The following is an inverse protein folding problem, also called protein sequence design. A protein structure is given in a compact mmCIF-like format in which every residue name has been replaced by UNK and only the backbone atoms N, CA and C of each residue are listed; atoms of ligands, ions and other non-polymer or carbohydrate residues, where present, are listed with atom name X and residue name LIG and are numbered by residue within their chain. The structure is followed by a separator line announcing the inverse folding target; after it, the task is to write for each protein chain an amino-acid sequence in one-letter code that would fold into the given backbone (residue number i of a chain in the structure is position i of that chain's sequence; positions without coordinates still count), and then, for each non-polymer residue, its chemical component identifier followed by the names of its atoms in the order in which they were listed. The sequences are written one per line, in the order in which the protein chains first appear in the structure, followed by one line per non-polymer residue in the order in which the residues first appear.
data_IF_151328617733
#
_entry.id   IF_151328617733
#
_cell.length_a   1.000
_cell.length_b   1.000
_cell.length_c   1.000
_cell.angle_alpha   90.00
_cell.angle_beta   90.00
_cell.angle_gamma   90.00
#
_symmetry.space_group_name_H-M   'P 1'
#
loop_
_entity.id
_entity.type
_entity.pdbx_description
1 polymer ?
#
# COMPACT_ATOMS: atom_id res chain seq x y z
N UNK A 1 -21.05 -1.53 -19.80
CA UNK A 1 -19.75 -1.51 -20.47
C UNK A 1 -20.04 -3.03 -21.14
N UNK A 2 -19.44 -3.31 -22.54
CA UNK A 2 -19.47 -4.72 -23.17
C UNK A 2 -18.54 -4.96 -23.33
N UNK A 3 -16.88 -4.42 -22.90
CA UNK A 3 -15.70 -5.05 -22.50
C UNK A 3 -15.22 -5.19 -21.19
N UNK A 4 -14.75 -6.16 -20.94
CA UNK A 4 -13.83 -5.63 -19.04
C UNK A 4 -12.71 -4.90 -19.09
N UNK A 5 -12.64 -4.30 -18.68
CA UNK A 5 -10.97 -3.54 -18.45
C UNK A 5 -9.93 -4.23 -18.02
N UNK A 6 -9.07 -4.40 -18.98
CA UNK A 6 -8.06 -4.82 -19.24
C UNK A 6 -6.98 -4.35 -17.81
N UNK A 7 -6.14 -5.48 -17.68
CA UNK A 7 -5.32 -4.64 -16.46
C UNK A 7 -4.38 -3.80 -16.87
N UNK A 8 -3.84 -4.08 -18.31
CA UNK A 8 -3.64 -2.75 -18.91
C UNK A 8 -3.63 -1.48 -18.89
N UNK A 9 -4.87 -1.27 -19.30
CA UNK A 9 -5.88 0.05 -18.86
C UNK A 9 -6.02 0.54 -17.83
N UNK A 10 -6.44 -0.61 -16.21
CA UNK A 10 -6.76 -0.19 -15.40
C UNK A 10 -4.88 0.59 -14.57
N UNK A 11 -3.62 0.04 -15.28
CA UNK A 11 -2.61 0.47 -14.81
C UNK A 11 -2.34 1.74 -15.32
N UNK A 12 -2.67 1.95 -16.72
CA UNK A 12 -2.53 3.56 -17.21
C UNK A 12 -3.32 4.12 -16.90
N UNK A 13 -4.80 4.18 -16.07
CA UNK A 13 -5.52 4.92 -15.32
C UNK A 13 -5.23 4.80 -14.07
N UNK A 14 -4.83 4.37 -13.48
CA UNK A 14 -4.26 4.54 -11.99
C UNK A 14 -3.03 5.22 -12.22
N UNK A 15 -2.20 4.98 -12.75
CA UNK A 15 -0.50 5.72 -13.11
C UNK A 15 -0.87 7.23 -13.63
N UNK A 16 -1.87 7.62 -14.67
CA UNK A 16 -2.33 8.79 -14.99
C UNK A 16 -2.59 9.65 -13.59
N UNK A 17 -3.80 9.23 -12.90
CA UNK A 17 -4.22 9.35 -11.58
C UNK A 17 -3.09 9.83 -10.19
N UNK A 18 -2.11 9.09 -10.77
CA UNK A 18 -1.48 9.56 -9.49
C UNK A 18 -0.21 10.35 -9.91
N UNK A 19 -0.01 10.78 -11.22
CA UNK A 19 0.63 11.65 -12.09
C UNK A 19 0.08 13.06 -12.07
N UNK A 20 -1.62 12.96 -12.13
CA UNK A 20 -2.35 14.17 -11.80
C UNK A 20 -2.51 15.02 -10.52
N UNK A 21 -2.04 13.72 -9.46
CA UNK A 21 -1.86 14.36 -8.20
C UNK A 21 -0.57 14.90 -7.55
N UNK A 22 0.28 14.85 -8.42
CA UNK A 22 1.67 15.23 -8.63
C UNK A 22 2.87 13.91 -7.81
N UNK A 23 1.87 12.64 -7.64
CA UNK A 23 2.81 11.90 -7.10
C UNK A 23 4.49 11.23 -7.95
N UNK A 24 5.69 11.66 -7.20
CA UNK A 24 6.70 11.35 -8.02
C UNK A 24 6.95 9.96 -9.11
N UNK A 25 7.51 9.88 -9.96
CA UNK A 25 7.86 8.94 -10.76
C UNK A 25 8.87 7.84 -9.68
N UNK A 26 8.38 6.85 -9.69
CA UNK A 26 8.88 5.67 -9.15
C UNK A 26 7.49 4.23 -9.19
N UNK A 27 9.19 3.26 -7.77
CA UNK A 27 8.35 1.90 -7.72
C UNK A 27 6.80 1.99 -7.20
N UNK A 28 6.23 3.00 -6.12
CA UNK A 28 5.42 2.91 -5.69
C UNK A 28 4.04 3.61 -6.52
N UNK A 29 4.52 4.52 -7.78
CA UNK A 29 3.49 5.04 -8.74
C UNK A 29 3.01 3.85 -9.21
N UNK A 30 1.81 3.10 -8.81
CA UNK A 30 1.40 1.62 -9.57
C UNK A 30 0.34 1.37 -8.85
N UNK A 31 -0.85 0.82 -9.26
CA UNK A 31 -1.50 0.00 -8.63
C UNK A 31 -1.19 -0.82 -7.61
N UNK A 32 -0.23 -1.66 -7.64
CA UNK A 32 0.70 -2.57 -6.87
C UNK A 32 0.97 -1.35 -5.15
N UNK A 33 1.78 -0.81 -5.36
CA UNK A 33 2.44 0.43 -4.75
C UNK A 33 0.80 0.79 -4.20
N UNK A 34 0.03 1.21 -4.68
CA UNK A 34 -1.03 1.83 -4.25
C UNK A 34 -1.55 1.05 -3.81
N UNK A 35 -1.80 -0.09 -3.46
CA UNK A 35 -3.11 -1.30 -2.68
C UNK A 35 -1.17 -1.64 -1.38
N UNK A 36 -0.26 -1.42 -1.62
CA UNK A 36 0.73 -1.63 -0.67
C UNK A 36 0.78 -0.56 0.09
N UNK A 37 0.61 1.15 -0.34
CA UNK A 37 0.43 2.07 0.88
C UNK A 37 -1.08 1.88 1.53
N UNK A 38 -1.82 1.64 0.81
CA UNK A 38 -3.00 1.04 1.29
C UNK A 38 -2.82 0.76 3.07
N UNK A 39 -2.51 -0.75 2.92
CA UNK A 39 -1.82 -2.04 3.88
C UNK A 39 -1.04 -1.18 4.52
N UNK A 40 -0.04 -0.50 4.70
CA UNK A 40 0.65 0.39 5.42
C UNK A 40 -0.39 1.53 6.02
N UNK A 41 -0.50 2.32 5.52
CA UNK A 41 -1.35 3.51 6.38
C UNK A 41 -2.63 2.69 7.03
N UNK A 42 -3.38 1.81 6.85
CA UNK A 42 -4.17 0.81 7.39
C UNK A 42 -3.35 0.03 8.69
N UNK A 43 -2.53 -0.34 8.58
CA UNK A 43 -1.67 -0.71 10.07
C UNK A 43 -1.15 0.76 10.81
N UNK A 44 -0.53 1.45 10.41
CA UNK A 44 0.19 2.90 11.15
C UNK A 44 -1.12 2.92 11.91
N UNK A 45 -2.40 3.25 11.33
CA UNK A 45 -3.25 4.08 12.31
C UNK A 45 -4.39 3.44 12.93
N UNK A 46 -3.47 1.94 13.20
CA UNK A 46 -4.15 1.21 14.48
C UNK A 46 -5.14 0.13 13.85
N UNK A 47 -5.57 -0.42 12.51
CA UNK A 47 -6.68 -1.02 12.00
C UNK A 47 -5.91 -2.61 12.26
N UNK A 48 -6.70 -3.53 12.95
CA UNK A 48 -6.38 -5.33 13.13
C UNK A 48 -5.95 -5.45 12.06
N UNK A 49 -5.09 -6.22 12.20
CA UNK A 49 -4.19 -6.80 10.72
C UNK A 49 -5.24 -8.29 10.33
N UNK A 50 -6.40 -8.35 10.93
CA UNK A 50 -7.11 -9.61 10.83
C UNK A 50 -8.48 -8.79 9.84
N UNK A 51 -8.66 -7.47 9.79
CA UNK A 51 -9.73 -6.53 9.04
C UNK A 51 -8.85 -6.15 7.99
N UNK A 52 -7.60 -5.52 8.16
CA UNK A 52 -6.89 -5.65 7.04
C UNK A 52 -6.77 -6.67 6.01
N UNK A 53 -6.05 -7.77 6.22
CA UNK A 53 -6.46 -9.02 5.21
C UNK A 53 -7.60 -9.02 4.89
N UNK A 54 -9.06 -9.29 5.51
CA UNK A 54 -10.48 -8.80 4.40
C UNK A 54 -10.60 -8.26 3.75
N UNK A 55 -10.25 -7.15 4.02
CA UNK A 55 -10.47 -5.53 2.93
C UNK A 55 -9.25 -6.02 1.88
N UNK A 56 -8.32 -6.38 1.75
CA UNK A 56 -7.34 -6.82 0.86
C UNK A 56 -7.54 -8.10 -0.05
N UNK A 57 -8.14 -9.02 0.85
CA UNK A 57 -8.84 -10.41 0.20
C UNK A 57 -7.66 -11.35 0.35
N UNK A 58 -6.74 -11.32 1.32
CA UNK A 58 -5.44 -12.40 1.47
C UNK A 58 -6.04 -13.48 1.84
N UNK A 59 -5.54 -14.45 1.37
CA UNK A 59 -5.89 -15.80 1.85
C UNK A 59 -5.04 -16.14 3.29
N UNK A 60 -3.90 -15.40 3.42
CA UNK A 60 -2.72 -15.83 4.46
C UNK A 60 -2.85 -14.90 5.39
N UNK A 61 -2.64 -15.02 6.78
CA UNK A 61 -2.43 -13.92 7.51
C UNK A 61 -0.96 -13.16 7.67
N UNK A 62 -0.08 -13.93 7.03
CA UNK A 62 1.01 -14.01 6.08
C UNK A 62 1.18 -12.89 5.33
N UNK A 63 0.63 -13.14 4.45
CA UNK A 63 0.80 -11.72 3.52
C UNK A 63 0.41 -10.44 3.86
N UNK A 64 -0.38 -10.25 4.93
CA UNK A 64 -0.48 -8.70 5.49
C UNK A 64 0.08 -8.40 6.36
N UNK A 65 1.01 -9.81 7.78
CA UNK A 65 1.85 -9.18 8.35
C UNK A 65 3.41 -8.56 8.22
N UNK A 66 3.77 -8.51 6.75
CA UNK A 66 4.49 -7.48 6.58
C UNK A 66 4.19 -6.01 6.42
N UNK A 67 3.05 -5.76 6.95
CA UNK A 67 2.83 -4.26 6.73
C UNK A 67 3.11 -3.93 8.22
N UNK A 68 2.44 -4.79 9.45
CA UNK A 68 3.11 -4.61 10.49
C UNK A 68 4.82 -4.86 11.24
N UNK A 69 5.62 -5.00 9.98
CA UNK A 69 7.06 -5.16 10.26
C UNK A 69 7.15 -4.35 9.48
N UNK A 70 6.73 -3.08 8.42
CA UNK A 70 6.98 -2.29 7.54
C UNK A 70 7.02 -0.96 8.82
N UNK A 71 5.69 -1.12 9.66
CA UNK A 71 5.50 0.08 10.73
C UNK A 71 6.55 -0.23 12.11
N UNK A 72 6.99 -1.28 12.09
CA UNK A 72 8.06 -1.74 13.12
C UNK A 72 9.06 -0.92 12.86
N UNK A 73 10.00 -0.96 11.89
CA UNK A 73 10.78 -0.60 11.18
C UNK A 73 10.82 0.97 11.18
N UNK A 74 9.82 2.01 10.31
CA UNK A 74 10.05 2.96 10.72
C UNK A 74 9.83 3.92 12.06
N UNK A 75 9.20 3.13 12.53
CA UNK A 75 8.87 3.45 13.96
C UNK A 75 10.44 3.47 14.61
N UNK A 76 11.13 2.36 14.77
CA UNK A 76 12.81 2.15 14.59
C UNK A 76 13.58 3.40 14.23
N UNK A 77 12.96 3.90 12.85
CA UNK A 77 14.61 4.57 12.10
C UNK A 77 13.80 6.11 12.92
N UNK A 78 12.65 6.37 12.96
CA UNK A 78 11.58 7.62 13.71
C UNK A 78 12.53 7.53 15.23
N UNK A 79 12.60 6.83 16.09
CA UNK A 79 12.93 6.34 17.31
C UNK A 79 14.70 6.80 17.42
N UNK A 80 15.65 5.94 16.40
CA UNK A 80 16.91 6.87 15.88
C UNK A 80 17.23 7.22 15.84
N UNK A 81 16.21 8.58 15.24
CA UNK A 81 16.66 9.91 14.89
C UNK A 81 16.12 11.00 15.91
N UNK A 82 15.16 10.54 16.81
CA UNK A 82 14.81 11.20 18.06
C UNK A 82 16.31 11.02 19.22
N UNK A 83 16.51 10.35 19.27
CA UNK A 83 17.91 9.98 19.86
C UNK A 83 19.26 9.92 19.83
N UNK A 84 19.33 10.26 18.52
CA UNK A 84 20.81 10.39 17.88
C UNK A 84 21.17 12.39 17.70
#
# INVERSE_FOLDING_TARGET
MIWPLSRVRVWQIVTRVMEEAGIPDGPNRSPKGLRHGFGINATVNGVPLHMVQKWMGHAQLSTTAIYADAVGKEEQDIAARMWG
#
